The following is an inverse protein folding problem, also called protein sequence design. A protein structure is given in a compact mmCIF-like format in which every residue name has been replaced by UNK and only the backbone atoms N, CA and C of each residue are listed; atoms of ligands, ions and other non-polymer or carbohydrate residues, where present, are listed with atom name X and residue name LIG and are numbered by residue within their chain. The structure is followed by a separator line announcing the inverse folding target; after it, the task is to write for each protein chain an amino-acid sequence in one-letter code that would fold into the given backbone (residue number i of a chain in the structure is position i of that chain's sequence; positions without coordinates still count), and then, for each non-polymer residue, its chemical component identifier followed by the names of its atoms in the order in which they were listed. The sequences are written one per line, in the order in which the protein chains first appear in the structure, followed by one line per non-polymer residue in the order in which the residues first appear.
data_IF_321657219428
#
_entry.id   IF_321657219428
#
_cell.length_a   1.000
_cell.length_b   1.000
_cell.length_c   1.000
_cell.angle_alpha   90.00
_cell.angle_beta   90.00
_cell.angle_gamma   90.00
#
_symmetry.space_group_name_H-M   'P 1'
#
loop_
_entity.id
_entity.type
_entity.pdbx_description
1 polymer ?
#
# COMPACT_ATOMS: atom_id res chain seq x y z
N UNK A 1 -16.01 7.27 10.55
CA UNK A 1 -17.33 6.61 9.77
C UNK A 1 -16.32 5.40 9.16
N UNK A 2 -17.25 4.09 9.62
CA UNK A 2 -16.83 2.92 9.02
C UNK A 2 -18.26 2.23 8.45
N UNK A 3 -18.45 1.80 7.12
CA UNK A 3 -18.82 1.46 6.39
C UNK A 3 -18.98 1.74 4.82
N UNK A 4 -19.98 1.26 4.45
CA UNK A 4 -20.29 1.89 2.69
C UNK A 4 -21.01 3.11 2.91
N UNK A 5 -20.08 4.18 2.00
CA UNK A 5 -20.63 5.05 1.30
C UNK A 5 -21.30 5.38 0.61
N UNK A 6 -21.47 6.60 -0.72
CA UNK A 6 -22.36 6.87 -1.47
C UNK A 6 -21.03 6.26 -2.49
N UNK A 7 -21.34 5.36 -3.25
CA UNK A 7 -20.74 4.50 -4.49
C UNK A 7 -20.72 5.80 -6.01
N UNK A 8 -19.73 5.54 -6.85
CA UNK A 8 -19.78 6.33 -7.78
C UNK A 8 -20.38 5.25 -9.19
N UNK A 9 -20.77 6.01 -10.38
CA UNK A 9 -21.07 5.27 -11.23
C UNK A 9 -20.71 4.01 -11.44
N UNK A 10 -18.91 3.89 -10.83
CA UNK A 10 -18.05 2.64 -11.30
C UNK A 10 -16.89 2.16 -10.10
N UNK A 11 -17.39 2.59 -9.31
CA UNK A 11 -16.63 2.46 -7.57
C UNK A 11 -17.56 2.41 -6.56
N UNK A 12 -17.50 0.90 -5.74
CA UNK A 12 -17.70 0.58 -4.69
C UNK A 12 -17.02 1.49 -3.49
N UNK A 13 -17.42 2.45 -2.24
CA UNK A 13 -16.84 3.35 -1.42
C UNK A 13 -17.39 2.26 -0.06
N UNK A 14 -15.54 1.18 0.71
CA UNK A 14 -15.94 0.87 2.01
C UNK A 14 -14.91 1.57 2.87
N UNK A 15 -15.08 2.26 3.98
CA UNK A 15 -14.39 2.46 4.77
C UNK A 15 -14.39 2.25 6.00
N UNK A 16 -12.93 1.75 6.42
CA UNK A 16 -13.01 1.25 8.04
C UNK A 16 -11.92 1.82 8.75
N UNK A 17 -12.36 2.71 9.44
CA UNK A 17 -11.28 3.29 10.17
C UNK A 17 -10.49 1.69 11.28
N UNK A 18 -9.40 2.19 11.33
CA UNK A 18 -8.01 1.03 11.60
C UNK A 18 -8.13 1.60 13.59
N UNK A 19 -8.34 0.50 13.55
CA UNK A 19 -8.07 0.81 15.65
C UNK A 19 -6.67 0.99 16.08
N UNK A 20 -6.42 1.15 17.25
CA UNK A 20 -5.51 1.01 18.12
C UNK A 20 -4.59 -0.41 17.78
N UNK A 21 -5.22 -1.26 18.00
CA UNK A 21 -4.50 -2.89 18.10
C UNK A 21 -4.11 -3.40 16.73
N UNK A 22 -5.10 -2.93 15.23
CA UNK A 22 -3.98 -2.69 14.18
C UNK A 22 -3.07 -1.79 14.24
N UNK A 23 -2.97 -0.77 14.34
CA UNK A 23 -2.16 0.14 14.20
C UNK A 23 -1.08 0.15 14.82
N UNK A 24 -1.19 0.09 15.97
CA UNK A 24 0.67 -0.05 16.90
C UNK A 24 1.22 -0.95 16.36
N UNK A 25 0.72 -2.57 16.01
CA UNK A 25 1.84 -3.09 15.44
C UNK A 25 2.32 -2.68 13.96
N UNK A 26 1.32 -2.35 13.20
CA UNK A 26 1.73 -1.97 11.78
C UNK A 26 2.76 -0.68 11.83
N UNK A 27 3.15 0.14 13.25
CA UNK A 27 3.99 1.45 13.61
C UNK A 27 5.13 0.50 13.94
N UNK A 28 4.98 -0.64 15.07
CA UNK A 28 6.02 -1.35 15.50
C UNK A 28 6.87 -1.95 14.20
N UNK A 29 6.24 -2.53 13.59
CA UNK A 29 6.83 -3.30 12.09
C UNK A 29 7.61 -2.43 11.62
N UNK A 30 7.11 -1.08 11.05
CA UNK A 30 7.26 -0.61 10.50
C UNK A 30 9.00 0.09 11.36
N UNK A 31 9.26 0.35 12.51
CA UNK A 31 10.00 1.18 13.05
C UNK A 31 11.53 -0.35 13.12
N UNK A 32 10.89 -1.48 13.08
CA UNK A 32 11.63 -2.72 13.73
C UNK A 32 12.37 -3.00 12.43
N UNK A 33 11.75 -3.13 11.18
CA UNK A 33 11.58 -3.06 9.76
C UNK A 33 12.83 -1.96 8.82
N UNK A 34 12.72 -1.04 9.57
CA UNK A 34 13.40 0.10 9.01
C UNK A 34 12.67 0.51 7.64
N UNK A 35 11.63 0.03 7.54
CA UNK A 35 11.06 0.52 6.49
C UNK A 35 9.56 1.78 7.01
N UNK A 36 9.43 2.52 6.00
CA UNK A 36 7.73 3.69 6.05
C UNK A 36 6.28 2.71 6.44
N UNK A 37 5.48 2.59 6.46
CA UNK A 37 4.25 2.11 7.20
C UNK A 37 3.28 2.09 6.00
N UNK A 38 3.75 2.99 4.86
CA UNK A 38 3.10 2.55 3.80
C UNK A 38 3.25 1.44 3.03
N UNK A 39 5.04 0.99 2.69
CA UNK A 39 5.40 0.07 2.63
C UNK A 39 5.27 -1.53 3.52
N UNK A 40 5.26 -1.16 4.29
CA UNK A 40 4.99 -2.48 5.07
C UNK A 40 3.18 -2.60 4.99
N UNK A 41 2.43 -2.03 4.60
CA UNK A 41 1.12 -2.03 4.53
C UNK A 41 0.65 -2.35 3.03
N UNK A 42 1.67 -2.19 2.09
CA UNK A 42 1.32 -2.72 0.75
C UNK A 42 1.92 -3.38 0.12
N UNK A 43 3.33 -4.07 1.00
CA UNK A 43 3.74 -5.63 1.45
C UNK A 43 2.47 -6.67 2.18
N UNK A 44 2.02 -6.11 2.86
CA UNK A 44 1.02 -7.20 3.64
C UNK A 44 -0.59 -7.04 3.22
N UNK A 45 -0.73 -6.18 2.45
CA UNK A 45 -1.90 -5.93 0.79
C UNK A 45 -1.89 -6.80 0.34
N UNK A 46 -0.66 -7.11 -0.47
CA UNK A 46 0.28 -8.11 -1.38
C UNK A 46 -0.68 -9.45 -1.17
N UNK A 47 0.30 -9.76 0.08
CA UNK A 47 0.38 -11.18 0.65
C UNK A 47 -1.31 -11.36 0.77
N UNK A 48 -2.13 -11.06 1.54
CA UNK A 48 -3.58 -10.89 1.56
C UNK A 48 -4.22 -11.53 -0.01
N UNK A 49 -4.26 -10.52 -0.50
CA UNK A 49 -4.64 -10.56 -1.98
C UNK A 49 -3.95 -11.71 -2.89
N UNK A 50 -2.77 -12.22 -2.89
CA UNK A 50 -2.21 -13.53 -3.13
C UNK A 50 -2.94 -14.67 -2.37
N UNK A 51 -3.17 -14.10 -1.03
CA UNK A 51 -3.65 -15.75 -0.57
C UNK A 51 -5.00 -15.54 -1.32
N UNK A 52 -5.92 -14.54 -0.60
CA UNK A 52 -7.29 -14.89 -0.99
C UNK A 52 -7.73 -15.08 -2.55
N UNK A 53 -7.07 -14.66 -3.21
CA UNK A 53 -7.00 -14.91 -5.28
C UNK A 53 -6.56 -16.50 -5.39
N UNK A 54 -5.52 -16.96 -4.66
CA UNK A 54 -4.62 -18.01 -4.79
C UNK A 54 -3.96 -18.06 -5.91
N UNK A 55 -3.27 -16.55 -6.61
CA UNK A 55 -2.85 -16.44 -7.07
C UNK A 55 -0.75 -16.49 -7.20
N UNK A 56 -0.32 -16.45 -7.90
CA UNK A 56 1.05 -16.59 -7.60
C UNK A 56 2.01 -15.41 -7.68
N UNK A 57 1.29 -13.92 -8.57
CA UNK A 57 1.17 -12.72 -8.50
C UNK A 57 0.08 -12.09 -8.25
N UNK A 58 0.70 -11.08 -7.32
CA UNK A 58 -0.27 -10.22 -7.87
C UNK A 58 0.27 -8.46 -8.34
N UNK A 59 -0.23 -7.49 -8.71
CA UNK A 59 -0.40 -6.27 -9.01
C UNK A 59 -1.20 -5.08 -8.19
N UNK A 60 -0.34 -4.37 -7.64
CA UNK A 60 -0.62 -3.35 -6.86
C UNK A 60 -0.38 -2.20 -7.46
N UNK A 61 -1.08 -1.03 -7.62
CA UNK A 61 -1.41 0.59 -7.97
C UNK A 61 -0.73 0.98 -7.22
N UNK A 62 0.89 1.70 -7.21
CA UNK A 62 1.40 2.62 -6.10
C UNK A 62 1.29 3.59 -6.76
N UNK A 63 0.67 4.44 -5.77
CA UNK A 63 0.90 6.18 -6.16
C UNK A 63 2.76 6.85 -6.46
N UNK A 64 3.13 7.08 -7.63
CA UNK A 64 4.24 7.62 -7.59
C UNK A 64 3.92 9.27 -7.92
N UNK A 65 5.02 10.16 -7.12
CA UNK A 65 4.65 11.43 -7.11
C UNK A 65 5.34 12.21 -8.54
N UNK A 66 6.90 11.44 -9.09
CA UNK A 66 7.49 11.84 -9.94
C UNK A 66 7.70 13.54 -9.73
N UNK A 67 8.01 14.26 -8.49
CA UNK A 67 7.99 15.11 -8.04
C UNK A 67 9.48 15.69 -7.77
N UNK A 68 10.27 15.06 -8.41
CA UNK A 68 11.72 15.13 -8.23
C UNK A 68 12.47 16.83 -8.16
N UNK A 69 12.75 17.40 -7.40
CA UNK A 69 13.37 18.77 -6.83
C UNK A 69 12.15 19.58 -6.22
N UNK A 70 13.23 20.61 -5.87
CA UNK A 70 12.35 21.65 -5.09
C UNK A 70 11.05 22.51 -5.87
N UNK A 71 11.14 23.33 -6.98
CA UNK A 71 10.41 23.27 -7.75
C UNK A 71 8.90 22.72 -7.07
N UNK A 72 8.66 21.50 -8.27
CA UNK A 72 7.93 20.73 -8.94
C UNK A 72 7.12 19.99 -7.36
N UNK A 73 7.31 19.97 -5.97
CA UNK A 73 7.49 19.57 -5.04
C UNK A 73 6.56 20.67 -4.39
N UNK A 74 6.04 21.93 -5.01
CA UNK A 74 6.09 22.99 -4.25
C UNK A 74 5.05 24.00 -4.96
N UNK A 75 4.77 23.28 -5.88
CA UNK A 75 3.85 23.85 -7.18
C UNK A 75 2.81 23.01 -7.68
N UNK A 76 1.23 23.62 -7.08
CA UNK A 76 0.25 22.28 -7.18
C UNK A 76 0.09 22.28 -8.83
N UNK A 77 0.00 20.49 -8.69
CA UNK A 77 0.66 20.33 -10.13
C UNK A 77 0.32 18.82 -10.28
N UNK A 78 -0.79 18.23 -11.48
CA UNK A 78 -1.12 17.22 -11.85
C UNK A 78 -0.17 16.41 -12.42
N UNK A 79 0.90 15.49 -11.81
CA UNK A 79 2.62 15.08 -12.08
C UNK A 79 2.54 13.31 -11.64
N UNK A 80 2.01 13.40 -10.97
CA UNK A 80 1.49 12.02 -10.05
C UNK A 80 1.09 10.43 -11.14
N UNK A 81 1.65 9.76 -11.03
CA UNK A 81 1.82 8.37 -11.81
C UNK A 81 0.54 7.42 -10.63
N UNK A 82 0.30 6.15 -11.68
CA UNK A 82 0.21 5.25 -10.46
C UNK A 82 0.96 4.33 -11.69
N UNK A 83 1.86 3.38 -10.60
CA UNK A 83 2.86 2.53 -11.50
C UNK A 83 2.36 1.29 -10.75
N UNK A 84 1.94 0.03 -11.56
CA UNK A 84 1.83 -1.31 -11.15
C UNK A 84 3.24 -1.94 -10.83
N UNK A 85 2.91 -2.16 -9.56
CA UNK A 85 3.88 -2.88 -8.69
C UNK A 85 3.26 -4.33 -8.68
N UNK A 86 4.89 -5.41 -9.58
CA UNK A 86 4.47 -6.65 -9.73
C UNK A 86 4.70 -7.18 -8.06
N UNK A 87 4.12 -8.02 -7.45
CA UNK A 87 4.73 -8.51 -6.44
C UNK A 87 4.63 -10.35 -6.82
N UNK A 88 5.54 -11.53 -7.00
CA UNK A 88 5.38 -12.49 -7.15
C UNK A 88 5.08 -13.10 -5.43
N UNK A 89 4.64 -14.28 -5.39
CA UNK A 89 4.95 -14.71 -4.64
C UNK A 89 6.21 -15.26 -4.24
N UNK A 90 7.08 -15.05 -3.21
CA UNK A 90 8.31 -15.61 -2.26
C UNK A 90 8.19 -16.84 -1.10
N UNK A 91 9.38 -17.26 -1.37
CA UNK A 91 9.49 -17.83 0.15
C UNK A 91 10.59 -17.10 0.82
N UNK A 92 9.42 -17.09 2.38
CA UNK A 92 9.98 -15.90 3.53
C UNK A 92 8.92 -15.48 4.18
N UNK A 93 9.68 -14.79 5.04
CA UNK A 93 8.89 -13.61 5.52
C UNK A 93 8.20 -12.09 4.64
N UNK A 94 7.00 -11.60 5.25
CA UNK A 94 7.05 -10.48 4.38
C UNK A 94 7.60 -9.66 4.54
N UNK A 95 8.29 -9.26 6.15
CA UNK A 95 9.70 -8.46 6.34
C UNK A 95 10.84 -8.50 5.33
N UNK A 96 10.63 -9.89 4.74
CA UNK A 96 12.24 -10.44 4.19
C UNK A 96 11.89 -9.38 2.71
N UNK A 97 11.09 -9.54 2.47
CA UNK A 97 9.78 -8.91 1.24
C UNK A 97 10.12 -7.53 1.18
N UNK A 98 9.80 -6.87 2.34
CA UNK A 98 9.20 -5.48 2.61
C UNK A 98 10.85 -4.73 2.49
N UNK A 99 12.09 -5.52 2.69
CA UNK A 99 13.24 -4.78 2.52
C UNK A 99 13.48 -4.81 1.25
N UNK A 100 13.14 -5.44 0.23
CA UNK A 100 13.54 -5.38 -1.34
C UNK A 100 12.50 -4.58 -1.99
N UNK A 101 11.64 -4.05 -1.07
CA UNK A 101 10.88 -2.71 -2.00
C UNK A 101 11.55 -1.40 -1.83
#
# INVERSE_FOLDING_TARGET
LAGTLAASDDALRWVQPLDAAFREPLLQASARWLQPWPDVLAALAAEYLRRMSAADEVVLGVPYMARLGNASARVPAMVMNVLPLRVAAGEGSVEAFTRGL
#
